data_IF_417603343202
#
_entry.id   IF_417603343202
#
_cell.length_a   1.000
_cell.length_b   1.000
_cell.length_c   1.000
_cell.angle_alpha   90.00
_cell.angle_beta   90.00
_cell.angle_gamma   90.00
#
_symmetry.space_group_name_H-M   'P 1'
#
loop_
_entity.id
_entity.type
_entity.pdbx_description
1 polymer ?
#
# COMPACT_ATOMS: atom_id res chain seq x y z
N UNK A 1 8.51 -2.33 24.40
CA UNK A 1 8.57 -1.43 23.40
C UNK A 1 7.99 -1.38 22.27
N UNK A 2 6.74 -1.49 22.18
CA UNK A 2 6.13 -1.41 20.56
C UNK A 2 5.84 0.26 20.00
N UNK A 3 6.49 0.51 19.53
CA UNK A 3 6.69 2.09 18.98
C UNK A 3 4.72 2.47 18.40
N UNK A 4 4.37 3.52 18.57
CA UNK A 4 3.21 4.04 18.02
C UNK A 4 2.88 4.06 16.78
N UNK A 5 1.71 3.68 16.06
CA UNK A 5 1.49 3.87 14.72
C UNK A 5 0.99 5.19 15.12
N UNK A 6 1.32 6.25 14.73
CA UNK A 6 0.89 8.17 14.82
C UNK A 6 -0.06 7.62 13.48
N UNK A 7 -1.58 7.42 13.63
CA UNK A 7 -2.39 7.50 12.95
C UNK A 7 -2.50 9.09 12.64
N UNK A 8 -1.97 10.05 11.49
CA UNK A 8 -2.29 11.32 11.40
C UNK A 8 -3.95 11.40 10.92
N UNK A 9 -4.13 12.14 11.29
CA UNK A 9 -5.53 12.55 11.56
C UNK A 9 -6.24 13.11 9.99
N UNK A 10 -6.29 12.19 9.39
CA UNK A 10 -6.57 12.50 7.91
C UNK A 10 -7.73 13.52 7.76
N UNK A 11 -8.24 14.45 8.19
CA UNK A 11 -8.91 15.51 7.94
C UNK A 11 -9.97 14.87 6.56
N UNK A 12 -11.21 14.57 6.32
CA UNK A 12 -12.36 13.73 5.90
C UNK A 12 -11.94 14.83 4.25
N UNK A 13 -11.14 14.81 3.74
CA UNK A 13 -11.26 15.44 2.42
C UNK A 13 -12.24 14.24 1.62
N UNK A 14 -13.30 14.46 1.07
CA UNK A 14 -14.28 14.00 0.47
C UNK A 14 -14.33 12.05 0.27
N UNK A 15 -14.78 11.33 0.55
CA UNK A 15 -15.47 10.04 0.59
C UNK A 15 -14.70 8.98 -0.93
N UNK A 16 -14.25 10.15 -1.76
CA UNK A 16 -13.88 9.76 -3.13
C UNK A 16 -12.64 8.69 -3.26
N UNK A 17 -11.30 8.61 -2.41
CA UNK A 17 -10.44 7.83 -2.23
C UNK A 17 -11.00 6.42 -1.82
N UNK A 18 -11.09 5.45 -2.61
CA UNK A 18 -10.73 3.91 -1.56
C UNK A 18 -9.78 3.48 -0.84
N UNK A 19 -9.88 3.55 0.27
CA UNK A 19 -8.97 2.85 0.86
C UNK A 19 -8.69 1.49 1.34
N UNK A 20 -7.81 0.75 0.91
CA UNK A 20 -7.38 -0.73 0.01
C UNK A 20 -6.09 -1.17 1.57
N UNK A 21 -6.98 -1.65 2.93
CA UNK A 21 -5.63 -1.92 3.75
C UNK A 21 -5.07 -3.64 3.52
N UNK A 22 -4.02 -3.67 3.26
CA UNK A 22 -3.04 -5.02 2.91
C UNK A 22 -2.69 -5.05 3.96
N UNK A 23 -2.72 -6.41 4.53
CA UNK A 23 -1.84 -6.96 5.73
C UNK A 23 -1.72 -8.40 5.69
N UNK A 24 -0.75 -8.90 6.73
CA UNK A 24 -0.29 -10.74 6.40
C UNK A 24 1.23 -10.61 5.89
N UNK A 25 1.73 -12.01 6.18
CA UNK A 25 3.03 -11.96 6.37
C UNK A 25 3.10 -12.25 4.55
N UNK A 26 1.88 -12.92 3.86
CA UNK A 26 2.14 -12.76 2.34
C UNK A 26 2.48 -11.66 1.67
N UNK A 27 2.69 -10.24 1.89
CA UNK A 27 3.11 -9.38 1.16
C UNK A 27 4.66 -9.62 1.33
N UNK A 28 5.51 -9.58 2.52
CA UNK A 28 6.92 -9.75 2.75
C UNK A 28 7.19 -11.34 2.13
N UNK A 29 6.70 -12.49 1.66
CA UNK A 29 6.97 -13.53 0.87
C UNK A 29 6.74 -12.87 -0.92
N UNK A 30 5.79 -12.55 -1.15
CA UNK A 30 5.97 -11.40 -2.65
C UNK A 30 6.66 -10.63 -2.78
N UNK A 31 8.02 -10.28 -1.76
CA UNK A 31 9.11 -9.32 -1.80
C UNK A 31 8.72 -7.94 -1.29
N UNK A 32 7.34 -7.51 -0.86
CA UNK A 32 7.37 -5.88 -0.20
C UNK A 32 7.83 -5.94 0.99
N UNK A 33 7.86 -4.74 1.58
CA UNK A 33 8.37 -4.62 3.08
C UNK A 33 7.65 -3.17 3.18
N UNK A 34 7.43 -2.99 4.78
CA UNK A 34 7.15 -1.53 5.04
C UNK A 34 8.04 -0.42 4.66
N UNK A 35 7.60 0.31 4.12
CA UNK A 35 8.24 1.93 3.64
C UNK A 35 8.70 1.64 1.98
N UNK A 36 8.63 0.30 1.23
CA UNK A 36 8.64 0.42 -0.21
C UNK A 36 7.56 1.50 -0.55
N UNK A 37 8.27 1.77 -1.79
CA UNK A 37 8.08 3.04 -2.85
C UNK A 37 7.34 1.62 -3.86
N UNK A 38 6.09 2.25 -4.39
CA UNK A 38 5.02 1.04 -5.31
C UNK A 38 5.09 2.39 -6.60
N UNK A 39 4.57 1.13 -7.28
CA UNK A 39 4.30 1.70 -8.33
C UNK A 39 2.43 1.37 -8.79
N UNK A 40 1.16 2.15 -8.95
CA UNK A 40 0.13 1.28 -9.20
C UNK A 40 -0.34 1.77 -10.98
N UNK A 41 -0.06 0.41 -11.38
CA UNK A 41 -1.40 0.21 -12.69
C UNK A 41 -2.78 0.51 -12.56
N UNK A 42 -3.65 0.97 -13.55
CA UNK A 42 -5.17 0.57 -13.47
C UNK A 42 -5.36 0.55 -14.83
N UNK A 43 -5.80 -0.55 -14.95
CA UNK A 43 -6.37 -1.02 -16.57
C UNK A 43 -8.23 -1.42 -15.95
N UNK A 44 -9.23 -1.77 -16.66
CA UNK A 44 -10.71 -1.78 -17.00
C UNK A 44 -10.41 -3.22 -15.90
N UNK A 45 -11.21 -2.88 -14.85
CA UNK A 45 -11.28 -4.37 -13.99
C UNK A 45 -9.90 -5.15 -13.40
N UNK A 46 -8.95 -3.84 -13.46
CA UNK A 46 -7.41 -4.28 -12.93
C UNK A 46 -6.98 -3.60 -12.26
N UNK A 47 -6.55 -3.60 -10.91
CA UNK A 47 -5.58 -2.83 -10.60
C UNK A 47 -4.20 -3.66 -10.12
N UNK A 48 -2.95 -3.25 -10.70
CA UNK A 48 -1.94 -3.96 -10.18
C UNK A 48 -1.02 -2.98 -9.56
N UNK A 49 -0.33 -3.40 -8.03
CA UNK A 49 0.24 -2.72 -7.41
C UNK A 49 1.85 -3.92 -7.79
N UNK A 50 2.93 -2.84 -7.67
CA UNK A 50 4.55 -3.32 -8.27
C UNK A 50 5.71 -3.13 -7.25
N UNK A 51 6.41 -3.17 -6.97
CA UNK A 51 7.97 -2.63 -6.53
C UNK A 51 7.93 -1.51 -7.70
N UNK A 52 8.57 -0.26 -6.81
CA UNK A 52 8.81 0.64 -8.13
C UNK A 52 11.12 0.50 -7.60
N UNK A 53 11.42 -0.33 -9.00
CA UNK A 53 12.62 -0.62 -9.30
C UNK A 53 12.85 -2.18 -8.75
N UNK A 54 11.99 -2.62 -9.02
CA UNK A 54 12.32 -4.39 -9.12
C UNK A 54 12.34 -4.29 -10.53
N UNK A 55 13.38 -5.07 -10.42
CA UNK A 55 13.95 -6.25 -11.50
C UNK A 55 12.70 -7.07 -11.91
N UNK A 56 12.19 -7.56 -13.50
CA UNK A 56 10.92 -8.19 -13.49
C UNK A 56 12.06 -9.68 -13.47
#
# INVERSE_FOLDING_TARGET
MSGNVVYDKMKSVDNSCPLLRLSGHWLAEAGFEMGDKVKVEISKGQLVIKLKGGSP
#
